data_IF_994034347844
#
_entry.id   IF_994034347844
#
_cell.length_a   1.000
_cell.length_b   1.000
_cell.length_c   1.000
_cell.angle_alpha   90.00
_cell.angle_beta   90.00
_cell.angle_gamma   90.00
#
_symmetry.space_group_name_H-M   'P 1'
#
loop_
_entity.id
_entity.type
_entity.pdbx_description
1 polymer ?
#
# COMPACT_ATOMS: atom_id res chain seq x y z
N UNK A 1 24.37 -20.64 5.78
CA UNK A 1 23.42 -19.40 5.65
C UNK A 1 22.04 -19.89 5.91
N UNK A 2 21.56 -18.74 6.12
CA UNK A 2 20.04 -19.22 6.80
C UNK A 2 19.40 -18.44 5.74
N UNK A 3 18.47 -19.28 4.88
CA UNK A 3 17.26 -19.07 4.06
C UNK A 3 16.69 -17.80 4.52
N UNK A 4 16.57 -17.44 4.35
CA UNK A 4 15.36 -15.76 4.53
C UNK A 4 14.31 -16.26 3.07
N UNK A 5 13.17 -16.86 3.84
CA UNK A 5 12.05 -16.86 3.14
C UNK A 5 11.57 -15.38 2.64
N UNK A 6 11.18 -15.49 1.17
CA UNK A 6 10.39 -13.88 0.45
C UNK A 6 9.40 -13.56 1.12
N UNK A 7 9.06 -13.20 1.86
CA UNK A 7 7.33 -12.49 2.54
C UNK A 7 6.51 -12.48 1.41
N UNK A 8 5.50 -12.85 1.49
CA UNK A 8 4.18 -13.03 -0.11
C UNK A 8 3.24 -12.34 0.86
N UNK A 9 3.29 -11.62 1.44
CA UNK A 9 1.81 -11.11 2.54
C UNK A 9 1.91 -9.53 1.02
N UNK A 10 0.52 -9.70 0.65
CA UNK A 10 -0.29 -8.80 0.35
C UNK A 10 -1.47 -8.30 1.09
N UNK A 11 -2.09 -6.91 0.59
CA UNK A 11 -2.88 -6.26 1.58
C UNK A 11 -3.47 -5.23 0.06
N UNK A 12 -4.93 -4.84 0.67
CA UNK A 12 -5.14 -3.72 0.00
C UNK A 12 -5.63 -2.33 0.55
N UNK A 13 -4.77 -1.38 0.77
CA UNK A 13 -4.74 -0.23 1.36
C UNK A 13 -5.63 0.53 1.04
N UNK A 14 -6.83 1.18 1.69
CA UNK A 14 -7.55 2.00 0.76
C UNK A 14 -7.12 3.45 1.25
N UNK A 15 -7.14 4.05 0.47
CA UNK A 15 -7.03 5.68 -0.35
C UNK A 15 -7.45 6.39 1.19
N UNK A 16 -9.03 6.19 1.42
CA UNK A 16 -9.13 7.29 2.29
C UNK A 16 -8.76 6.88 3.37
N UNK A 17 -8.15 6.06 3.97
CA UNK A 17 -7.99 5.73 5.15
C UNK A 17 -6.24 6.17 4.91
N UNK A 18 -5.34 6.34 4.28
CA UNK A 18 -4.49 6.77 3.97
C UNK A 18 -4.55 8.57 3.94
N UNK A 19 -5.51 8.62 3.24
CA UNK A 19 -5.39 10.42 3.35
C UNK A 19 -6.03 10.75 5.20
N UNK A 20 -6.58 9.89 5.91
CA UNK A 20 -7.12 9.92 7.49
C UNK A 20 -5.69 9.98 7.98
N UNK A 21 -4.68 9.14 7.70
CA UNK A 21 -3.45 9.18 8.45
C UNK A 21 -2.21 9.84 7.92
N UNK A 22 -2.37 9.92 6.89
CA UNK A 22 -1.21 10.90 6.18
C UNK A 22 -1.48 12.40 6.36
N UNK A 23 -2.64 12.51 6.23
CA UNK A 23 -3.26 13.81 5.29
C UNK A 23 -3.15 14.01 4.18
N UNK A 24 -4.26 14.77 3.59
CA UNK A 24 -4.62 15.32 2.03
C UNK A 24 -3.32 15.81 1.40
N UNK A 25 -2.13 16.32 1.86
CA UNK A 25 -0.89 16.81 0.82
C UNK A 25 0.22 15.82 1.19
N UNK A 26 -0.06 14.51 1.54
CA UNK A 26 0.60 13.41 1.56
C UNK A 26 1.60 12.67 -0.06
N UNK A 27 2.21 13.23 -0.48
CA UNK A 27 2.73 13.01 -1.68
C UNK A 27 2.39 11.34 -2.18
N UNK A 28 1.63 10.59 -2.87
CA UNK A 28 1.57 9.25 -2.60
C UNK A 28 3.30 8.59 -3.34
N UNK A 29 3.84 9.24 -3.88
CA UNK A 29 5.01 8.91 -4.48
C UNK A 29 5.66 8.57 -3.26
N UNK A 30 5.76 9.01 -2.03
CA UNK A 30 6.51 8.47 -0.98
C UNK A 30 6.22 7.69 -0.11
N UNK A 31 4.96 7.44 -0.46
CA UNK A 31 4.32 5.86 0.28
C UNK A 31 5.59 4.99 0.41
N UNK A 32 5.69 4.41 -0.18
CA UNK A 32 6.97 3.23 -0.76
C UNK A 32 7.93 3.32 0.53
N UNK A 33 8.56 4.55 1.47
CA UNK A 33 9.64 4.71 1.99
C UNK A 33 8.74 4.51 3.54
N UNK A 34 7.64 5.06 3.56
CA UNK A 34 6.78 4.93 4.84
C UNK A 34 6.08 4.01 5.27
N UNK A 35 6.30 2.91 4.18
CA UNK A 35 5.11 1.41 4.97
C UNK A 35 6.33 0.32 4.95
N UNK A 36 5.57 -0.55 6.28
CA UNK A 36 6.57 -1.69 6.83
C UNK A 36 5.84 -2.70 6.91
N UNK A 37 5.72 -3.82 6.35
CA UNK A 37 5.13 -4.79 6.11
C UNK A 37 4.23 -5.41 7.63
N UNK A 38 3.03 -5.52 7.95
CA UNK A 38 2.96 -5.98 9.31
C UNK A 38 3.28 -7.19 9.76
N UNK A 39 3.44 -8.24 8.76
CA UNK A 39 3.87 -9.25 9.08
C UNK A 39 5.13 -9.67 9.79
N UNK A 40 6.47 -8.98 8.43
CA UNK A 40 7.55 -9.60 8.49
C UNK A 40 8.46 -8.20 8.70
N UNK A 41 7.82 -7.71 8.98
CA UNK A 41 8.49 -5.63 9.49
C UNK A 41 9.67 -5.45 8.36
N UNK A 42 9.70 -6.00 7.13
CA UNK A 42 10.26 -5.54 6.24
C UNK A 42 10.01 -4.49 5.62
N UNK A 43 10.39 -3.30 5.60
CA UNK A 43 11.07 -1.67 4.30
C UNK A 43 10.59 -2.06 2.81
N UNK A 44 11.38 -2.76 2.53
CA UNK A 44 11.46 -3.60 1.31
C UNK A 44 9.69 -3.67 0.79
N UNK A 45 8.89 -3.45 0.20
CA UNK A 45 7.31 -3.59 -0.22
C UNK A 45 7.61 -2.71 -1.67
N UNK A 46 6.34 -3.78 -2.34
CA UNK A 46 5.72 -2.99 -3.63
C UNK A 46 4.56 -2.27 -3.18
N UNK A 47 4.60 -1.38 -4.02
CA UNK A 47 3.03 -1.22 -4.30
C UNK A 47 2.56 -0.60 -5.50
N UNK A 48 1.21 -0.72 -5.92
CA UNK A 48 0.80 -0.73 -7.26
C UNK A 48 -0.66 0.56 -6.48
N UNK A 49 -0.34 1.12 -8.14
CA UNK A 49 -2.23 2.01 -7.50
C UNK A 49 -3.04 1.42 -8.63
N UNK A 50 -4.62 1.13 -8.36
CA UNK A 50 -5.39 0.95 -8.90
C UNK A 50 -6.39 2.56 -9.04
N UNK A 51 -5.80 2.65 -10.22
CA UNK A 51 -7.44 4.30 -10.30
C UNK A 51 -8.36 3.17 -10.75
N UNK A 52 -9.92 3.41 -10.22
CA UNK A 52 -10.71 2.95 -10.28
C UNK A 52 -11.26 3.41 -11.89
N UNK A 53 -11.73 2.80 -13.10
CA UNK A 53 -12.05 3.20 -14.22
C UNK A 53 -13.79 3.52 -13.97
N UNK A 54 -13.85 4.33 -15.12
CA UNK A 54 -15.32 4.70 -14.88
C UNK A 54 -16.39 4.04 -15.20
N UNK A 55 -15.97 2.99 -15.57
CA UNK A 55 -16.95 1.62 -15.73
C UNK A 55 -17.14 0.79 -13.62
N UNK A 56 -16.71 1.71 -12.82
CA UNK A 56 -17.11 1.12 -11.43
C UNK A 56 -17.71 2.10 -10.40
N UNK A 57 -17.82 2.97 -10.95
CA UNK A 57 -18.88 4.02 -10.57
C UNK A 57 -20.01 3.55 -10.21
N UNK A 58 -20.60 2.21 -10.98
CA UNK A 58 -22.77 2.01 -11.25
C UNK A 58 -22.54 0.98 -9.74
N UNK A 59 -21.70 0.97 -8.56
CA UNK A 59 -21.97 0.20 -7.80
C UNK A 59 -21.60 0.72 -6.57
N UNK A 60 -22.15 2.28 -6.24
CA UNK A 60 -22.93 2.65 -4.80
C UNK A 60 -23.63 3.23 -4.61
#
# INVERSE_FOLDING_TARGET
MKRVRECVYGAELDLATLLWTRGRDFPLARLESRLKCPRCGSRRVRLAFSVPSESNRQRA
#
